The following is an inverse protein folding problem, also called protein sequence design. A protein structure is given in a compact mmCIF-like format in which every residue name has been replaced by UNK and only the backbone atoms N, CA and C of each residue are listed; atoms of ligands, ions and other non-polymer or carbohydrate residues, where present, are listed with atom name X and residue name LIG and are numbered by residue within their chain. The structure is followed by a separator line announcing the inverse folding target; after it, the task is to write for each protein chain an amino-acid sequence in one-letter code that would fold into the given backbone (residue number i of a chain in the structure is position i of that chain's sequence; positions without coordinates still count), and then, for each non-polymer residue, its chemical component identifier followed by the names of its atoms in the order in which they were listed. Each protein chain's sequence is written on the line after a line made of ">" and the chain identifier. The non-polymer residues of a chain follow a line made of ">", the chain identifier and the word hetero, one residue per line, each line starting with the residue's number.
data_IF_541893243592
#
_entry.id   IF_541893243592
#
_cell.length_a   1.000
_cell.length_b   1.000
_cell.length_c   1.000
_cell.angle_alpha   90.00
_cell.angle_beta   90.00
_cell.angle_gamma   90.00
#
_symmetry.space_group_name_H-M   'P 1'
#
loop_
_entity.id
_entity.type
_entity.pdbx_description
1 polymer ?
#
# COMPACT_ATOMS: atom_id res chain seq x y z
N UNK A 1 80.12 19.53 35.58
CA UNK A 1 79.03 19.29 36.68
C UNK A 1 77.52 18.12 35.73
N UNK A 2 77.00 17.49 36.39
CA UNK A 2 76.10 16.74 35.73
C UNK A 2 75.04 16.86 34.36
N UNK A 3 74.31 16.46 34.03
CA UNK A 3 74.33 14.97 33.82
C UNK A 3 73.67 14.25 32.35
N UNK A 4 73.66 13.09 31.98
CA UNK A 4 72.99 12.22 31.31
C UNK A 4 72.37 12.79 30.08
N UNK A 5 72.33 12.58 28.80
CA UNK A 5 71.82 10.79 28.11
C UNK A 5 70.83 10.79 27.32
N UNK A 6 70.77 10.61 25.96
CA UNK A 6 69.75 9.28 25.49
C UNK A 6 68.78 9.44 24.05
N UNK A 7 69.21 9.33 23.30
CA UNK A 7 68.37 8.01 22.33
C UNK A 7 67.43 8.81 21.46
N UNK A 8 67.72 8.08 20.20
CA UNK A 8 66.96 7.79 19.43
C UNK A 8 65.83 7.86 19.18
N UNK A 9 64.78 8.10 18.63
CA UNK A 9 63.50 7.22 17.45
C UNK A 9 62.67 6.56 17.75
N UNK A 10 61.55 6.29 16.92
CA UNK A 10 60.41 5.35 16.64
C UNK A 10 59.22 5.63 17.25
N UNK A 11 58.34 5.82 16.83
CA UNK A 11 56.94 5.42 16.21
C UNK A 11 55.83 5.61 17.41
N UNK A 12 54.78 6.35 17.53
CA UNK A 12 53.48 5.15 17.43
C UNK A 12 52.02 5.89 18.29
N UNK A 13 50.88 5.96 17.33
CA UNK A 13 49.66 5.99 18.31
C UNK A 13 48.81 7.03 18.14
N UNK A 14 47.80 7.70 17.12
CA UNK A 14 46.43 7.96 17.81
C UNK A 14 45.45 9.15 18.03
N UNK A 15 44.90 9.54 17.45
CA UNK A 15 43.28 9.75 17.48
C UNK A 15 43.01 11.86 17.54
N UNK A 16 41.84 11.65 16.73
CA UNK A 16 40.66 12.72 16.88
C UNK A 16 41.26 13.80 16.11
N UNK A 17 39.90 14.67 15.20
CA UNK A 17 38.76 14.14 14.74
C UNK A 17 38.37 15.08 13.59
N UNK A 18 37.35 14.62 12.87
CA UNK A 18 36.43 14.83 12.17
C UNK A 18 36.47 15.98 10.89
N UNK A 19 36.59 15.97 9.46
CA UNK A 19 36.19 16.28 8.65
C UNK A 19 34.90 17.17 8.12
N UNK A 20 34.57 17.98 8.57
CA UNK A 20 33.15 19.04 8.02
C UNK A 20 33.52 19.54 6.29
N UNK A 21 32.50 19.44 5.68
CA UNK A 21 31.17 19.37 5.47
C UNK A 21 31.09 19.07 3.81
N UNK A 22 30.62 18.16 3.39
CA UNK A 22 31.17 17.62 1.91
C UNK A 22 29.19 18.08 1.35
N UNK A 23 29.71 19.46 0.18
CA UNK A 23 28.08 20.14 -0.26
C UNK A 23 27.08 18.53 -1.17
N UNK A 24 26.36 18.27 -0.79
CA UNK A 24 25.35 17.22 -0.89
C UNK A 24 24.06 18.63 -1.91
N UNK A 25 24.19 18.78 -2.98
CA UNK A 25 23.28 19.34 -4.39
C UNK A 25 22.11 19.09 -4.01
N UNK A 26 21.33 18.99 -3.84
CA UNK A 26 19.67 18.49 -3.68
C UNK A 26 19.34 17.75 -4.88
N UNK A 27 19.17 16.19 -5.12
CA UNK A 27 18.39 15.14 -5.91
C UNK A 27 17.24 15.49 -5.65
N UNK A 28 16.09 15.52 -6.71
CA UNK A 28 15.28 15.81 -6.76
C UNK A 28 14.03 14.52 -5.93
N UNK A 29 12.62 15.01 -5.59
CA UNK A 29 11.83 13.78 -4.99
C UNK A 29 11.40 12.46 -5.51
N UNK A 30 11.47 12.57 -7.06
CA UNK A 30 11.16 11.34 -8.31
C UNK A 30 11.90 10.68 -7.50
N UNK A 31 13.65 10.41 -8.17
CA UNK A 31 14.50 9.86 -8.26
C UNK A 31 15.01 9.28 -6.57
N UNK A 32 14.18 9.90 -5.70
CA UNK A 32 14.43 9.47 -3.96
C UNK A 32 13.05 8.13 -3.99
N UNK A 33 11.87 8.25 -4.96
CA UNK A 33 10.90 7.28 -4.93
C UNK A 33 10.88 5.89 -5.67
N UNK A 34 11.99 6.43 -6.76
CA UNK A 34 12.17 4.84 -7.74
C UNK A 34 13.17 4.39 -6.84
N UNK A 35 14.27 4.96 -6.69
CA UNK A 35 15.14 3.84 -5.13
C UNK A 35 14.76 2.97 -4.03
N UNK A 36 13.57 3.85 -3.76
CA UNK A 36 12.71 3.39 -2.52
C UNK A 36 12.24 1.81 -3.03
N UNK A 37 11.28 2.37 -4.41
CA UNK A 37 10.73 1.34 -4.69
C UNK A 37 11.39 0.07 -5.21
N UNK A 38 12.79 0.19 -5.33
CA UNK A 38 13.89 -0.93 -6.04
C UNK A 38 14.21 -1.85 -4.96
N UNK A 39 14.33 -1.27 -3.42
CA UNK A 39 14.91 -1.94 -2.58
C UNK A 39 13.34 -2.44 -1.64
N UNK A 40 12.45 -2.00 -2.00
CA UNK A 40 11.34 -2.57 -1.35
C UNK A 40 10.94 -3.86 -2.05
N UNK A 41 11.18 -4.29 -3.73
CA UNK A 41 10.89 -4.91 -4.17
C UNK A 41 12.06 -6.44 -3.96
N UNK A 42 13.23 -6.04 -3.36
CA UNK A 42 13.93 -7.10 -2.80
C UNK A 42 14.08 -6.84 -1.71
N UNK A 43 12.88 -6.71 -0.57
CA UNK A 43 12.68 -7.02 1.07
C UNK A 43 11.03 -7.87 0.53
N UNK A 44 10.48 -7.59 -0.41
CA UNK A 44 9.02 -8.27 -0.14
C UNK A 44 9.69 -9.62 -1.14
N UNK A 45 9.86 -10.99 -0.14
CA UNK A 45 9.92 -12.48 -0.32
C UNK A 45 9.26 -12.91 -1.36
N UNK A 46 9.57 -14.04 -2.59
CA UNK A 46 8.46 -14.72 -3.55
C UNK A 46 7.66 -15.65 -2.16
N UNK A 47 8.15 -16.46 -1.43
CA UNK A 47 7.12 -16.55 -0.13
C UNK A 47 6.35 -15.37 0.03
N UNK A 48 6.21 -14.30 0.54
CA UNK A 48 5.43 -13.11 0.82
C UNK A 48 4.32 -12.87 -0.02
N UNK A 49 5.47 -12.80 -1.63
CA UNK A 49 4.17 -12.21 -2.99
C UNK A 49 2.92 -14.01 -2.64
N UNK A 50 3.62 -14.61 -2.81
CA UNK A 50 2.81 -16.42 -3.01
C UNK A 50 1.53 -16.59 -2.37
N UNK A 51 2.38 -15.96 -0.59
CA UNK A 51 0.86 -16.08 0.69
C UNK A 51 -0.28 -14.74 -0.05
N UNK A 52 0.66 -13.05 -0.26
CA UNK A 52 -0.59 -12.18 -0.47
C UNK A 52 -1.55 -12.88 -1.56
N UNK A 53 -0.90 -13.62 -2.84
CA UNK A 53 -1.68 -14.02 -3.76
C UNK A 53 -2.83 -14.44 -3.27
N UNK A 54 -2.57 -15.68 -2.66
CA UNK A 54 -3.50 -16.85 -2.16
C UNK A 54 -4.72 -16.14 -1.83
N UNK A 55 -4.39 -14.91 -0.44
CA UNK A 55 -5.09 -14.21 0.18
C UNK A 55 -6.34 -13.37 -0.96
N UNK A 56 -5.29 -13.12 -2.10
CA UNK A 56 -5.94 -11.64 -2.89
C UNK A 56 -7.14 -12.96 -3.71
N UNK A 57 -6.86 -14.23 -4.61
CA UNK A 57 -7.91 -15.01 -4.99
C UNK A 57 -8.57 -15.63 -3.67
N UNK A 58 -8.84 -15.58 -2.67
CA UNK A 58 -9.83 -16.47 -1.71
C UNK A 58 -10.64 -15.12 -1.87
N UNK A 59 -10.33 -13.49 -1.57
CA UNK A 59 -11.05 -12.78 -1.38
C UNK A 59 -11.83 -12.71 -2.52
N UNK A 60 -10.86 -11.87 -3.67
CA UNK A 60 -11.92 -12.45 -5.05
C UNK A 60 -13.05 -13.42 -5.53
N UNK A 61 -12.92 -14.63 -4.85
CA UNK A 61 -13.69 -15.67 -4.80
C UNK A 61 -14.77 -15.17 -4.08
N UNK A 62 -14.57 -15.02 -2.97
CA UNK A 62 -15.34 -14.35 -1.87
C UNK A 62 -16.39 -13.36 -2.48
N UNK A 63 -15.82 -12.36 -3.07
CA UNK A 63 -16.55 -10.79 -3.13
C UNK A 63 -17.32 -11.45 -4.28
N UNK A 64 -16.69 -12.05 -5.88
CA UNK A 64 -17.59 -12.52 -6.72
C UNK A 64 -18.99 -13.38 -6.56
N UNK A 65 -18.66 -14.35 -5.11
CA UNK A 65 -20.00 -15.00 -4.79
C UNK A 65 -21.00 -13.76 -4.61
N UNK A 66 -20.91 -12.90 -4.03
CA UNK A 66 -21.88 -12.46 -3.08
C UNK A 66 -22.55 -11.16 -4.14
N UNK A 67 -21.31 -10.43 -4.88
CA UNK A 67 -21.77 -9.80 -6.04
C UNK A 67 -23.00 -10.53 -7.05
N UNK A 68 -22.60 -11.71 -7.31
CA UNK A 68 -23.28 -12.90 -8.13
C UNK A 68 -24.39 -13.13 -8.06
N UNK A 69 -24.35 -13.57 -6.22
CA UNK A 69 -25.68 -13.85 -5.41
C UNK A 69 -26.89 -12.79 -5.63
N UNK A 70 -26.23 -11.07 -5.00
CA UNK A 70 -27.25 -10.45 -5.44
C UNK A 70 -27.64 -9.71 -6.14
N UNK A 71 -27.06 -9.88 -7.54
CA UNK A 71 -27.48 -9.53 -8.73
C UNK A 71 -28.96 -10.63 -8.67
N UNK A 72 -28.79 -11.82 -8.43
CA UNK A 72 -29.55 -12.19 -8.44
C UNK A 72 -30.87 -12.83 -7.90
N UNK A 73 -30.70 -12.26 -6.75
CA UNK A 73 -31.88 -11.44 -5.77
C UNK A 73 -32.69 -10.20 -6.30
N UNK A 74 -31.73 -9.66 -6.91
CA UNK A 74 -32.48 -7.67 -7.44
C UNK A 74 -33.74 -8.21 -8.71
N UNK A 75 -33.62 -9.38 -9.05
CA UNK A 75 -34.77 -9.67 -9.97
C UNK A 75 -36.48 -9.28 -9.64
N UNK A 76 -37.03 -8.75 -9.85
CA UNK A 76 -38.25 -7.74 -9.43
C UNK A 76 -38.77 -9.04 -9.71
N UNK A 77 -39.34 -9.45 -7.66
CA UNK A 77 -40.54 -9.79 -7.51
C UNK A 77 -41.81 -8.79 -7.74
N UNK A 78 -43.05 -9.50 -8.45
CA UNK A 78 -44.05 -7.72 -8.30
C UNK A 78 -43.75 -7.29 -7.33
N UNK A 79 -43.43 -5.85 -7.35
CA UNK A 79 -43.68 -5.23 -5.65
C UNK A 79 -45.22 -4.78 -5.71
N UNK A 80 -46.18 -6.01 -5.22
CA UNK A 80 -47.26 -5.87 -4.79
C UNK A 80 -47.33 -5.40 -3.49
N UNK A 81 -47.81 -3.67 -3.28
CA UNK A 81 -47.72 -3.60 -1.87
C UNK A 81 -48.54 -2.39 -1.93
N UNK A 82 -48.86 -1.43 -1.06
CA UNK A 82 -49.46 0.15 -0.97
C UNK A 82 -47.93 0.82 -1.22
N UNK A 83 -48.58 2.31 -1.21
CA UNK A 83 -47.65 3.73 -1.07
C UNK A 83 -46.79 3.49 -0.34
N UNK A 84 -46.45 2.99 0.78
CA UNK A 84 -46.38 3.03 1.86
C UNK A 84 -44.88 1.77 1.76
N UNK A 85 -45.45 0.76 1.49
CA UNK A 85 -44.72 -0.50 1.06
C UNK A 85 -43.67 0.05 0.14
N UNK A 86 -44.13 0.34 -1.20
CA UNK A 86 -43.06 0.62 -2.33
C UNK A 86 -41.82 1.61 -1.99
N UNK A 87 -42.43 2.62 -0.94
CA UNK A 87 -41.47 3.73 -0.37
C UNK A 87 -40.60 3.29 0.35
N UNK A 88 -41.16 2.27 0.90
CA UNK A 88 -39.73 1.58 1.98
C UNK A 88 -39.04 0.74 1.41
N UNK A 89 -39.66 -0.29 0.31
CA UNK A 89 -38.80 -1.12 -0.39
C UNK A 89 -37.78 -0.07 -1.43
N UNK A 90 -38.01 0.65 -1.74
CA UNK A 90 -37.53 1.55 -2.78
C UNK A 90 -36.13 1.96 -1.66
N UNK A 91 -36.07 2.35 -0.87
CA UNK A 91 -34.96 2.86 -0.19
C UNK A 91 -34.40 1.55 0.21
N UNK A 92 -34.54 0.52 0.88
CA UNK A 92 -33.86 -0.98 0.92
C UNK A 92 -33.08 -1.30 -0.31
N UNK A 93 -33.72 -1.01 -1.27
CA UNK A 93 -33.08 -1.57 -2.88
C UNK A 93 -32.14 -0.28 -2.86
N UNK A 94 -32.12 1.09 -2.61
CA UNK A 94 -30.96 2.05 -2.56
C UNK A 94 -29.81 1.25 -1.75
N UNK A 95 -30.00 1.16 -0.92
CA UNK A 95 -29.20 0.70 0.36
C UNK A 95 -28.47 -0.28 -0.01
N UNK A 96 -29.12 -1.13 -0.61
CA UNK A 96 -28.57 -2.67 -0.97
C UNK A 96 -27.54 -2.23 -2.61
N UNK A 97 -28.08 -1.65 -3.27
CA UNK A 97 -27.45 -1.05 -4.42
C UNK A 97 -26.05 -0.05 -4.00
N UNK A 98 -25.96 0.46 -3.40
CA UNK A 98 -24.77 1.43 -2.51
C UNK A 98 -23.55 0.26 -2.20
N UNK A 99 -24.13 -0.43 -1.41
CA UNK A 99 -23.49 -1.97 -0.43
C UNK A 99 -22.88 -2.70 -1.57
N UNK A 100 -23.75 -2.92 -2.80
CA UNK A 100 -23.36 -3.67 -3.83
C UNK A 100 -22.00 -2.99 -4.66
N UNK A 101 -22.38 -1.59 -4.90
CA UNK A 101 -21.39 -0.85 -5.88
C UNK A 101 -19.89 -1.06 -5.13
N UNK A 102 -20.11 -0.62 -3.69
CA UNK A 102 -18.99 -0.87 -2.97
C UNK A 102 -18.04 -1.90 -2.72
N UNK A 103 -18.70 -3.07 -2.87
CA UNK A 103 -17.99 -4.69 -3.01
C UNK A 103 -17.58 -4.46 -4.74
N UNK A 104 -18.61 -4.38 -5.67
CA UNK A 104 -17.81 -3.93 -7.06
C UNK A 104 -16.52 -3.80 -6.85
N UNK A 105 -16.65 -2.45 -6.12
CA UNK A 105 -15.01 -1.30 -6.62
C UNK A 105 -14.07 -2.33 -5.57
N UNK A 106 -14.29 -2.44 -4.43
CA UNK A 106 -13.14 -3.43 -3.88
C UNK A 106 -12.73 -4.42 -4.70
N UNK A 107 -13.41 -5.37 -5.08
CA UNK A 107 -13.25 -6.49 -6.05
C UNK A 107 -12.26 -6.09 -7.59
N UNK A 108 -12.69 -4.77 -8.34
CA UNK A 108 -12.17 -4.22 -9.02
C UNK A 108 -10.55 -4.32 -8.41
N UNK A 109 -10.70 -3.59 -7.41
CA UNK A 109 -9.16 -3.34 -6.64
C UNK A 109 -8.11 -4.51 -6.75
N UNK A 110 -9.14 -5.51 -5.98
CA UNK A 110 -8.35 -6.83 -5.51
C UNK A 110 -7.76 -7.53 -7.48
N UNK A 111 -8.56 -7.41 -8.36
CA UNK A 111 -8.22 -7.80 -9.67
C UNK A 111 -6.85 -6.67 -9.65
N UNK A 112 -7.07 -5.34 -9.61
CA UNK A 112 -6.09 -4.85 -10.16
C UNK A 112 -4.86 -4.91 -9.47
N UNK A 113 -4.46 -5.57 -8.07
CA UNK A 113 -3.71 -5.57 -7.52
C UNK A 113 -3.30 -7.02 -7.61
N UNK A 114 -3.98 -8.45 -8.05
CA UNK A 114 -3.18 -9.39 -8.84
C UNK A 114 -2.54 -9.16 -10.32
N UNK A 115 -3.38 -8.44 -11.16
CA UNK A 115 -2.73 -7.85 -12.16
C UNK A 115 -1.19 -7.03 -12.11
N UNK A 116 -0.91 -6.51 -11.04
CA UNK A 116 0.35 -5.41 -11.03
C UNK A 116 1.09 -6.78 -10.32
N UNK A 117 0.25 -8.26 -9.67
CA UNK A 117 1.72 -8.82 -9.44
C UNK A 117 2.36 -9.47 -10.45
N UNK A 118 1.51 -9.58 -11.52
CA UNK A 118 1.77 -10.06 -12.76
C UNK A 118 3.00 -9.03 -13.53
N UNK A 119 2.86 -8.12 -13.57
CA UNK A 119 3.74 -7.13 -14.38
C UNK A 119 5.09 -6.84 -13.11
N UNK A 120 4.75 -7.27 -11.92
CA UNK A 120 6.03 -6.86 -10.52
C UNK A 120 5.98 -5.52 -10.17
N UNK A 121 4.44 -4.76 -10.36
CA UNK A 121 4.90 -3.54 -9.68
C UNK A 121 3.82 -3.31 -7.92
N UNK A 122 3.50 -4.76 -7.72
CA UNK A 122 2.92 -4.72 -6.34
C UNK A 122 3.33 -3.91 -5.30
N UNK A 123 2.60 -3.26 -5.22
CA UNK A 123 3.20 -2.50 -3.49
C UNK A 123 3.25 -1.62 -3.58
N UNK A 124 3.40 -0.52 -4.56
CA UNK A 124 3.80 0.82 -5.38
C UNK A 124 2.09 1.76 -4.79
N UNK A 125 2.03 2.85 -4.41
CA UNK A 125 0.82 3.63 -4.51
C UNK A 125 1.18 4.32 -5.41
N UNK A 126 -0.33 4.58 -5.91
CA UNK A 126 -1.01 4.96 -7.40
C UNK A 126 -0.68 6.35 -7.15
N UNK A 127 -0.95 7.00 -6.26
CA UNK A 127 -0.37 8.92 -6.13
C UNK A 127 0.70 9.20 -5.99
N UNK A 128 1.48 8.51 -5.14
CA UNK A 128 2.90 9.78 -5.16
C UNK A 128 3.96 8.28 -5.13
N UNK A 129 3.83 7.12 -6.07
CA UNK A 129 4.94 6.38 -6.27
C UNK A 129 5.57 5.65 -5.21
N UNK A 130 5.88 5.87 -4.12
CA UNK A 130 5.95 5.42 -2.92
C UNK A 130 5.54 4.12 -2.64
N UNK A 131 6.81 3.53 -1.83
CA UNK A 131 6.40 2.21 -1.40
C UNK A 131 5.21 2.19 -0.12
N UNK A 132 4.37 0.95 -0.65
CA UNK A 132 3.30 1.04 0.44
C UNK A 132 3.73 -0.21 1.75
N UNK A 133 3.57 0.47 3.26
CA UNK A 133 4.34 -0.29 4.33
C UNK A 133 4.24 -2.30 4.26
N UNK A 134 4.79 -3.09 4.34
CA UNK A 134 4.32 -4.41 4.64
C UNK A 134 3.71 -4.75 5.39
N UNK A 135 3.38 -4.09 6.75
CA UNK A 135 2.23 -3.96 8.20
C UNK A 135 0.90 -3.87 7.23
N UNK A 136 0.63 -2.97 6.11
CA UNK A 136 -0.36 -2.65 5.58
C UNK A 136 -0.53 -3.61 4.75
N UNK A 137 -0.18 -3.95 3.68
CA UNK A 137 0.14 -5.00 2.73
C UNK A 137 -0.39 -6.64 3.18
N UNK A 138 -0.07 -6.63 4.55
CA UNK A 138 -0.26 -7.82 4.85
C UNK A 138 -1.62 -7.74 6.08
N UNK A 139 -1.81 -6.79 6.20
CA UNK A 139 -2.97 -6.28 6.45
C UNK A 139 -4.44 -6.39 5.85
N UNK A 140 -4.45 -5.59 4.39
CA UNK A 140 -5.10 -5.36 2.95
C UNK A 140 -4.12 -5.47 1.87
N UNK A 141 -4.01 -6.48 1.61
CA UNK A 141 -3.47 -6.86 0.25
C UNK A 141 -3.91 -5.87 -1.17
N UNK A 142 -5.19 -5.45 -1.51
CA UNK A 142 -5.52 -4.69 -2.46
C UNK A 142 -5.70 -3.55 -2.18
N UNK A 143 -4.85 -2.32 -1.39
CA UNK A 143 -4.40 -1.09 -0.62
C UNK A 143 -3.83 -0.34 -2.12
N UNK A 144 -4.46 0.87 -3.10
CA UNK A 144 -4.12 1.54 -4.11
C UNK A 144 -3.57 2.35 -3.23
N UNK A 145 -3.02 3.07 -2.16
CA UNK A 145 -2.67 4.18 -1.59
C UNK A 145 -2.03 3.84 -0.67
N UNK A 146 -0.52 4.47 -0.10
CA UNK A 146 0.11 4.44 0.70
C UNK A 146 -0.71 5.39 1.98
N UNK A 147 -0.32 5.46 3.39
CA UNK A 147 -1.57 5.91 4.73
C UNK A 147 -1.04 7.70 4.38
N UNK A 148 -0.18 8.25 3.92
CA UNK A 148 0.39 9.80 3.38
C UNK A 148 -0.80 10.32 3.10
N UNK A 149 -0.81 9.55 1.69
CA UNK A 149 -1.77 9.38 0.16
C UNK A 149 -2.78 9.72 0.91
N UNK A 150 -3.73 8.08 1.71
CA UNK A 150 -5.13 8.24 2.05
C UNK A 150 -5.53 9.34 3.17
N UNK A 151 -4.55 9.64 3.39
CA UNK A 151 -5.01 10.74 4.68
C UNK A 151 -5.09 11.87 4.27
N UNK A 152 -4.75 12.25 3.14
CA UNK A 152 -4.76 13.46 1.69
C UNK A 152 -6.12 13.25 1.58
N UNK A 153 -6.62 12.15 0.70
CA UNK A 153 -7.90 11.90 0.74
C UNK A 153 -9.27 11.97 1.53
N UNK A 154 -8.72 11.30 2.51
CA UNK A 154 -10.10 11.62 3.92
C UNK A 154 -9.67 12.63 4.59
N UNK A 155 -9.03 13.51 5.21
CA UNK A 155 -9.19 14.93 5.36
C UNK A 155 -8.66 15.87 3.99
N UNK A 156 -9.68 16.38 3.25
CA UNK A 156 -9.90 17.29 2.49
C UNK A 156 -9.58 18.28 2.74
N UNK A 157 -8.75 19.26 3.03
CA UNK A 157 -8.39 20.45 3.78
C UNK A 157 -9.38 21.05 3.27
N UNK A 158 -10.22 22.00 4.13
CA UNK A 158 -11.08 22.86 3.76
C UNK A 158 -10.86 24.54 3.52
#
# INVERSE_FOLDING_TARGET
>A
MAKKKAKKNVKKSVKKNAPKKAKNKLKKPAQKAEIKAKVYKSALTKSDLKTLRNILIEKRDDLSGVVMQKKHSELPENEIGDEVDRATSSVEKEMLFELTNTEKMILDTIEAAIRKMDHSDFGLCESCGKPVSLKRLKAMPWVRYCIDCQKTFETPEE
#
